data_IF_872406287948
#
_entry.id   IF_872406287948
#
_cell.length_a   1.000
_cell.length_b   1.000
_cell.length_c   1.000
_cell.angle_alpha   90.00
_cell.angle_beta   90.00
_cell.angle_gamma   90.00
#
_symmetry.space_group_name_H-M   'P 1'
#
loop_
_entity.id
_entity.type
_entity.pdbx_description
1 polymer ?
#
# COMPACT_ATOMS: atom_id res chain seq x y z
N UNK A 1 -22.93 -7.90 -5.01
CA UNK A 1 -21.59 -6.50 -4.87
C UNK A 1 -20.45 -6.93 -5.53
N UNK A 2 -20.34 -6.16 -7.43
CA UNK A 2 -19.10 -6.56 -7.92
C UNK A 2 -18.17 -6.00 -7.89
N UNK A 3 -18.17 -5.14 -6.37
CA UNK A 3 -16.78 -4.18 -6.04
C UNK A 3 -15.76 -4.56 -5.57
N UNK A 4 -15.50 -6.10 -4.99
CA UNK A 4 -14.22 -6.29 -4.58
C UNK A 4 -12.93 -6.86 -5.10
N UNK A 5 -13.64 -7.73 -6.11
CA UNK A 5 -12.42 -7.79 -6.84
C UNK A 5 -11.89 -7.07 -8.15
N UNK A 6 -12.43 -5.74 -8.10
CA UNK A 6 -11.59 -5.09 -9.04
C UNK A 6 -10.51 -3.82 -7.75
N UNK A 7 -11.03 -3.77 -6.97
CA UNK A 7 -10.43 -2.78 -5.89
C UNK A 7 -9.35 -3.68 -5.30
N UNK A 8 -9.43 -4.54 -4.32
CA UNK A 8 -8.13 -5.30 -3.93
C UNK A 8 -7.17 -5.43 -4.93
N UNK A 9 -7.22 -6.31 -5.53
CA UNK A 9 -5.78 -6.55 -6.28
C UNK A 9 -5.06 -5.19 -6.71
N UNK A 10 -5.75 -4.11 -7.85
CA UNK A 10 -4.88 -2.93 -7.71
C UNK A 10 -4.10 -2.46 -6.87
N UNK A 11 -4.84 -1.86 -5.89
CA UNK A 11 -4.44 -0.97 -4.50
C UNK A 11 -3.45 -1.95 -3.69
N UNK A 12 -3.65 -3.39 -3.52
CA UNK A 12 -2.98 -4.12 -3.26
C UNK A 12 -1.34 -4.48 -3.77
N UNK A 13 -1.57 -4.38 -5.36
CA UNK A 13 -0.16 -4.02 -6.15
C UNK A 13 0.87 -3.55 -5.30
N UNK A 14 -0.26 -1.76 -5.65
CA UNK A 14 0.58 -0.28 -5.95
C UNK A 14 0.81 -0.64 -4.15
N UNK A 15 0.03 -0.70 -2.87
CA UNK A 15 0.66 -0.31 -1.69
C UNK A 15 2.16 -1.75 -1.89
N UNK A 16 2.07 -2.84 -2.25
CA UNK A 16 3.29 -4.03 -2.12
C UNK A 16 4.89 -3.62 -3.29
N UNK A 17 4.38 -2.53 -4.18
CA UNK A 17 5.48 -1.62 -5.03
C UNK A 17 5.86 -0.61 -4.48
N UNK A 18 5.23 0.23 -3.87
CA UNK A 18 5.55 1.42 -3.00
C UNK A 18 6.37 1.27 -1.27
N UNK A 19 5.58 0.47 -0.65
CA UNK A 19 6.18 -0.32 0.15
C UNK A 19 8.04 -0.99 -0.15
N UNK A 20 7.97 -1.69 -1.19
CA UNK A 20 9.12 -2.12 -1.80
C UNK A 20 10.21 -0.86 -1.88
N UNK A 21 9.95 0.34 -2.54
CA UNK A 21 10.49 1.49 -3.16
C UNK A 21 10.87 1.79 -1.94
N UNK A 22 9.96 2.08 -0.83
CA UNK A 22 10.44 3.31 0.38
C UNK A 22 11.36 2.23 1.04
N UNK A 23 11.33 1.02 1.25
CA UNK A 23 12.39 -0.09 1.28
C UNK A 23 13.86 -0.03 1.15
N UNK A 24 13.71 0.40 -0.28
CA UNK A 24 15.08 0.23 -1.17
C UNK A 24 15.37 1.61 -0.87
N UNK A 25 14.82 2.77 -0.74
CA UNK A 25 15.50 4.27 -0.28
C UNK A 25 16.10 4.50 0.73
N UNK A 26 15.28 3.82 1.43
CA UNK A 26 15.77 4.15 3.13
C UNK A 26 17.50 3.38 3.11
N UNK A 27 18.63 3.59 3.01
CA UNK A 27 19.72 2.96 3.37
C UNK A 27 20.30 2.60 4.22
N UNK A 28 19.86 1.62 4.51
CA UNK A 28 20.06 0.63 5.97
C UNK A 28 18.66 -0.33 6.44
N UNK A 29 19.42 -1.72 6.29
CA UNK A 29 18.37 -2.97 6.10
C UNK A 29 18.18 -3.26 7.75
N UNK A 30 17.72 -1.96 8.79
CA UNK A 30 17.82 -2.42 9.77
C UNK A 30 16.03 -2.99 10.29
N UNK A 31 15.13 -3.30 9.69
CA UNK A 31 13.74 -3.74 10.10
C UNK A 31 13.50 -4.70 9.44
N UNK A 32 14.51 -5.92 9.39
CA UNK A 32 14.35 -7.25 9.35
C UNK A 32 12.52 -7.70 9.33
N UNK A 33 11.97 -7.12 10.17
CA UNK A 33 10.93 -7.26 10.27
C UNK A 33 9.63 -7.34 9.08
N UNK A 34 9.67 -5.92 9.03
CA UNK A 34 9.31 -5.17 8.10
C UNK A 34 9.74 -5.62 6.19
N UNK A 35 10.43 -6.65 6.14
CA UNK A 35 10.93 -7.38 4.97
C UNK A 35 10.53 -8.61 5.01
N UNK A 36 10.03 -9.06 5.72
CA UNK A 36 9.36 -10.65 5.96
C UNK A 36 8.06 -10.31 6.03
N UNK A 37 7.74 -9.40 7.11
CA UNK A 37 5.82 -8.98 6.42
C UNK A 37 5.56 -8.81 4.73
N UNK A 38 6.22 -7.68 4.22
CA UNK A 38 6.00 -7.64 3.02
C UNK A 38 6.08 -8.99 1.88
N UNK A 39 7.62 -9.70 1.95
CA UNK A 39 6.98 -10.68 1.44
C UNK A 39 6.24 -11.90 1.73
N UNK A 40 5.59 -12.01 3.37
CA UNK A 40 4.37 -12.21 3.56
C UNK A 40 3.09 -12.25 2.88
N UNK A 41 3.24 -11.11 2.68
CA UNK A 41 2.21 -10.25 2.25
C UNK A 41 2.03 -10.30 0.27
N UNK A 42 3.00 -10.59 -0.03
CA UNK A 42 3.68 -10.45 -1.64
C UNK A 42 3.05 -11.99 -2.18
N UNK A 43 3.52 -13.36 -1.32
CA UNK A 43 3.25 -14.62 -1.41
C UNK A 43 1.87 -14.95 -1.11
N UNK A 44 0.96 -14.26 0.06
CA UNK A 44 -0.42 -14.27 0.17
C UNK A 44 -1.36 -13.54 -0.60
N UNK A 45 -1.23 -12.57 -1.39
CA UNK A 45 -1.81 -11.86 -2.11
C UNK A 45 -2.76 -12.14 -3.66
N UNK A 46 -1.69 -13.22 -4.20
CA UNK A 46 -2.73 -14.07 -5.75
C UNK A 46 -3.89 -15.14 -4.17
N UNK A 47 -3.34 -15.57 -3.15
CA UNK A 47 -4.63 -16.27 -2.29
C UNK A 47 -5.78 -15.41 -1.70
N UNK A 48 -4.87 -14.14 -1.39
CA UNK A 48 -6.20 -12.78 -0.74
C UNK A 48 -7.21 -12.98 -2.16
N UNK A 49 -6.56 -12.48 -3.51
CA UNK A 49 -7.14 -12.21 -4.62
C UNK A 49 -8.04 -13.02 -5.50
N UNK A 50 -7.51 -14.73 -4.86
CA UNK A 50 -8.41 -15.54 -5.06
C UNK A 50 -9.67 -15.58 -4.47
N UNK A 51 -9.35 -15.62 -3.02
CA UNK A 51 -10.36 -15.71 -1.99
C UNK A 51 -11.35 -14.77 -2.31
N UNK A 52 -11.44 -13.14 -2.28
CA UNK A 52 -12.10 -12.49 -2.82
C UNK A 52 -13.01 -12.40 -4.25
N UNK A 53 -12.35 -12.93 -4.99
CA UNK A 53 -13.03 -12.86 -6.10
C UNK A 53 -13.88 -14.21 -6.04
N UNK A 54 -13.73 -15.25 -5.40
CA UNK A 54 -14.54 -16.07 -5.47
C UNK A 54 -16.01 -16.23 -4.61
N UNK A 55 -15.11 -15.34 -3.54
CA UNK A 55 -16.54 -14.83 -2.45
C UNK A 55 -17.56 -14.00 -2.96
N UNK A 56 -16.82 -12.73 -4.16
CA UNK A 56 -17.64 -12.05 -4.57
C UNK A 56 -18.55 -12.63 -5.83
N UNK A 57 -17.92 -13.59 -6.32
CA UNK A 57 -18.49 -13.90 -7.83
C UNK A 57 -20.14 -15.19 -7.27
N UNK A 58 -19.55 -15.67 -5.98
CA UNK A 58 -20.66 -16.55 -5.58
C UNK A 58 -21.51 -15.95 -4.70
N UNK A 59 -21.39 -14.76 -4.22
CA UNK A 59 -22.12 -13.75 -3.14
C UNK A 59 -22.37 -14.90 -2.06
N UNK A 60 -21.20 -15.16 -1.65
CA UNK A 60 -20.77 -15.92 -0.19
C UNK A 60 -20.66 -15.22 0.49
N UNK A 61 -19.87 -14.02 0.18
CA UNK A 61 -20.31 -13.23 1.39
C UNK A 61 -21.20 -12.74 1.97
N UNK A 62 -22.57 -12.64 0.83
CA UNK A 62 -23.75 -12.22 1.26
C UNK A 62 -24.46 -12.83 2.15
N UNK A 63 -24.02 -14.82 2.31
CA UNK A 63 -24.64 -15.46 3.14
C UNK A 63 -24.00 -16.02 4.15
N UNK A 64 -22.50 -15.47 4.85
CA UNK A 64 -21.65 -15.57 5.30
C UNK A 64 -21.12 -14.20 6.10
N UNK A 65 -21.98 -13.64 7.32
CA UNK A 65 -21.25 -12.95 7.57
C UNK A 65 -19.82 -12.50 8.14
N UNK A 66 -19.34 -13.81 8.86
CA UNK A 66 -17.78 -13.78 9.09
C UNK A 66 -17.16 -13.51 7.90
N UNK A 67 -17.37 -14.01 6.64
CA UNK A 67 -16.65 -14.11 5.70
C UNK A 67 -16.97 -12.00 5.42
N UNK A 68 -18.07 -11.80 5.14
CA UNK A 68 -17.81 -10.31 4.92
C UNK A 68 -17.10 -9.48 5.50
N UNK A 69 -17.45 -9.80 7.15
CA UNK A 69 -16.98 -9.01 8.15
C UNK A 69 -15.08 -8.60 7.54
N UNK A 70 -14.45 -10.07 7.40
CA UNK A 70 -13.26 -9.78 6.63
C UNK A 70 -12.87 -9.53 5.87
N UNK A 71 -13.30 -9.39 4.65
CA UNK A 71 -13.30 -8.30 3.65
C UNK A 71 -13.18 -7.35 3.77
N UNK A 72 -13.84 -6.87 4.87
CA UNK A 72 -14.17 -5.64 5.15
C UNK A 72 -13.06 -4.82 5.61
N UNK A 73 -12.53 -5.72 6.75
CA UNK A 73 -11.57 -5.63 7.62
C UNK A 73 -10.00 -5.24 6.85
N UNK A 74 -10.24 -5.96 5.38
CA UNK A 74 -8.97 -6.19 4.64
C UNK A 74 -9.21 -4.61 3.78
N UNK A 75 -10.08 -4.25 3.00
CA UNK A 75 -10.44 -2.99 2.59
C UNK A 75 -10.09 -1.84 3.57
N UNK A 76 -10.45 -1.72 5.03
CA UNK A 76 -9.94 -0.67 5.57
C UNK A 76 -8.86 -0.91 6.01
N UNK A 77 -8.15 -1.87 6.30
CA UNK A 77 -6.31 -1.62 6.17
C UNK A 77 -5.61 -1.75 5.09
N UNK A 78 -6.51 -1.56 3.90
CA UNK A 78 -5.74 -1.36 2.62
C UNK A 78 -6.08 0.32 2.54
N UNK A 79 -6.94 0.63 2.73
CA UNK A 79 -7.38 2.68 2.51
C UNK A 79 -6.11 3.10 3.67
N UNK A 80 -6.19 2.74 5.12
CA UNK A 80 -5.38 2.96 6.07
C UNK A 80 -3.87 3.30 5.19
N UNK A 81 -3.48 1.99 4.84
CA UNK A 81 -1.93 1.91 4.12
C UNK A 81 -1.36 2.79 3.23
N UNK A 82 -2.77 3.02 2.38
CA UNK A 82 -3.06 4.01 1.43
C UNK A 82 -2.89 5.48 1.56
N UNK A 83 -3.71 5.91 2.78
CA UNK A 83 -3.06 7.02 3.29
C UNK A 83 -1.75 7.40 4.13
N UNK A 84 -1.35 6.02 4.67
CA UNK A 84 0.03 6.57 5.13
C UNK A 84 1.21 6.51 3.57
N UNK A 85 1.18 5.94 2.73
CA UNK A 85 1.74 5.99 1.90
C UNK A 85 1.36 7.22 0.29
N UNK A 86 0.15 7.98 0.77
CA UNK A 86 0.15 9.22 0.10
C UNK A 86 1.14 10.78 1.18
N UNK A 87 0.84 9.83 2.19
CA UNK A 87 1.75 11.16 3.43
C UNK A 87 3.19 11.24 3.50
N UNK A 88 3.60 9.63 2.95
CA UNK A 88 4.92 9.63 2.86
C UNK A 88 5.47 10.69 1.48
N UNK A 89 4.60 10.38 0.52
CA UNK A 89 5.15 10.94 -0.59
C UNK A 89 5.27 12.23 -0.88
N UNK A 90 3.51 12.77 -0.01
CA UNK A 90 3.54 14.29 0.02
C UNK A 90 5.19 14.77 1.44
N UNK A 91 5.56 14.31 1.89
CA UNK A 91 7.11 14.57 3.06
C UNK A 91 8.09 14.31 1.88
N UNK A 92 7.98 13.81 0.85
CA UNK A 92 9.27 13.36 -0.06
C UNK A 92 9.37 14.52 -1.06
N UNK A 93 8.36 15.12 -1.80
CA UNK A 93 7.47 15.96 -2.14
C UNK A 93 8.40 17.28 -1.43
N UNK A 94 8.14 17.49 -0.70
CA UNK A 94 8.00 18.79 0.47
C UNK A 94 9.58 18.84 0.99
N UNK A 95 10.54 18.20 0.90
CA UNK A 95 11.51 17.90 1.11
C UNK A 95 12.90 18.51 0.02
N UNK A 96 12.20 17.48 -1.36
CA UNK A 96 12.39 18.15 -2.65
C UNK A 96 12.80 19.61 -2.84
N UNK A 97 11.08 20.39 -2.58
CA UNK A 97 10.94 21.39 -2.51
C UNK A 97 12.11 22.77 -2.04
N UNK A 98 11.80 22.26 -0.68
CA UNK A 98 12.73 23.24 0.08
C UNK A 98 14.26 22.81 -0.08
N UNK A 99 15.09 21.81 -0.47
CA UNK A 99 16.33 21.55 -1.24
C UNK A 99 16.47 22.32 -2.49
N UNK A 100 15.41 22.64 -3.25
CA UNK A 100 15.55 23.60 -4.51
C UNK A 100 15.50 24.59 -4.38
N UNK A 101 14.69 25.09 -3.51
CA UNK A 101 14.86 26.68 -2.94
C UNK A 101 15.77 27.35 -2.03
N UNK A 102 16.79 26.57 -1.53
CA UNK A 102 18.01 26.48 -0.78
C UNK A 102 19.02 26.52 -2.05
N UNK A 103 19.12 25.83 -3.19
CA UNK A 103 20.05 26.00 -3.92
C UNK A 103 19.74 27.09 -4.53
N UNK A 104 18.53 27.73 -5.44
CA UNK A 104 18.13 29.38 -5.48
C UNK A 104 18.67 30.19 -4.82
N UNK A 105 18.52 30.19 -3.59
CA UNK A 105 18.88 31.48 -3.06
C UNK A 105 20.86 31.44 -2.53
N UNK A 106 21.21 30.08 -2.98
CA UNK A 106 22.55 30.05 -2.78
C UNK A 106 23.60 30.76 -4.16
N UNK A 107 22.93 30.27 -5.17
CA UNK A 107 22.97 30.71 -6.32
C UNK A 107 22.78 31.83 -6.55
N UNK A 108 21.90 32.93 -6.15
CA UNK A 108 21.92 33.81 -6.40
C UNK A 108 22.26 34.48 -5.51
N UNK A 109 23.38 34.72 -4.63
CA UNK A 109 23.85 35.36 -4.15
C UNK A 109 25.54 34.89 -3.67
N UNK A 110 26.37 34.58 -5.07
CA UNK A 110 27.72 34.98 -5.79
C UNK A 110 27.04 35.01 -7.28
#
# INVERSE_FOLDING_TARGET
MEVAGWFVGPIMSKIIEACSDYLKEQVGWQTTGMKEELERLRENHPKIQTVVFAANQAQISDQNPGLNEWIWQLRDALDEVNDVLDELEYMKHKEQLNRNTEETKVCSAT
#
